data_IF_564832312048
#
_entry.id   IF_564832312048
#
_cell.length_a   1.000
_cell.length_b   1.000
_cell.length_c   1.000
_cell.angle_alpha   90.00
_cell.angle_beta   90.00
_cell.angle_gamma   90.00
#
_symmetry.space_group_name_H-M   'P 1'
#
loop_
_entity.id
_entity.type
_entity.pdbx_description
1 polymer ?
#
# COMPACT_ATOMS: atom_id res chain seq x y z
N UNK A 1 -9.76 14.29 -15.83
CA UNK A 1 -8.24 14.87 -16.53
C UNK A 1 -7.57 13.46 -16.66
N UNK A 2 -7.69 12.10 -17.56
CA UNK A 2 -7.22 11.09 -17.65
C UNK A 2 -6.09 11.69 -18.42
N UNK A 3 -4.68 11.03 -17.71
CA UNK A 3 -3.00 11.65 -17.87
C UNK A 3 -3.14 10.36 -19.12
N UNK A 4 -3.46 10.04 -20.11
CA UNK A 4 -2.85 9.50 -21.34
C UNK A 4 -2.34 10.38 -22.37
N UNK A 5 -0.95 9.99 -22.52
CA UNK A 5 -0.61 10.46 -23.79
C UNK A 5 0.03 9.29 -24.70
N UNK A 6 -0.39 9.45 -25.69
CA UNK A 6 -0.65 8.69 -26.87
C UNK A 6 0.75 8.30 -27.47
N UNK A 7 2.13 8.71 -26.74
CA UNK A 7 3.30 7.83 -26.94
C UNK A 7 3.99 7.23 -26.07
N UNK A 8 3.45 6.78 -25.28
CA UNK A 8 3.40 5.34 -24.28
C UNK A 8 4.76 5.49 -23.40
N UNK A 9 5.29 6.35 -22.77
CA UNK A 9 6.77 6.32 -22.36
C UNK A 9 6.53 7.22 -20.46
N UNK A 10 5.28 7.54 -20.28
CA UNK A 10 5.65 7.49 -18.69
C UNK A 10 4.44 6.84 -17.63
N UNK A 11 4.38 6.22 -16.79
CA UNK A 11 3.49 6.10 -16.04
C UNK A 11 2.95 6.66 -15.13
N UNK A 12 1.48 6.67 -14.92
CA UNK A 12 0.57 7.04 -13.85
C UNK A 12 1.60 6.62 -12.61
N UNK A 13 1.89 5.55 -12.13
CA UNK A 13 2.84 4.92 -11.16
C UNK A 13 4.29 6.30 -10.75
N UNK A 14 4.83 7.19 -11.19
CA UNK A 14 6.06 7.66 -11.22
C UNK A 14 5.00 9.21 -10.61
N UNK A 15 4.48 9.10 -10.71
CA UNK A 15 3.53 10.89 -9.96
C UNK A 15 3.03 10.69 -8.84
N UNK A 16 2.71 9.38 -8.80
CA UNK A 16 1.41 8.98 -7.43
C UNK A 16 2.75 8.32 -6.30
N UNK A 17 3.67 7.28 -7.05
CA UNK A 17 4.33 6.71 -5.85
C UNK A 17 5.84 7.21 -6.23
N UNK A 18 6.26 6.76 -4.99
CA UNK A 18 7.77 6.15 -4.82
C UNK A 18 8.05 4.60 -4.81
N UNK A 19 9.02 4.22 -5.75
CA UNK A 19 9.18 3.09 -6.21
C UNK A 19 10.77 2.95 -6.49
N UNK A 20 11.23 1.04 -6.36
CA UNK A 20 12.16 0.89 -7.29
C UNK A 20 12.84 1.68 -8.77
N UNK A 21 11.89 2.02 -9.12
CA UNK A 21 12.16 2.69 -10.15
C UNK A 21 12.95 4.23 -10.66
N UNK A 22 12.12 4.96 -9.38
CA UNK A 22 12.90 6.23 -9.18
C UNK A 22 12.81 6.86 -7.75
N UNK A 23 12.40 5.74 -6.89
CA UNK A 23 13.01 6.23 -5.34
C UNK A 23 14.40 6.23 -4.89
N UNK A 24 15.39 5.85 -5.88
CA UNK A 24 16.26 5.32 -5.18
C UNK A 24 17.17 4.65 -4.59
N UNK A 25 16.14 3.53 -3.99
CA UNK A 25 16.04 2.82 -2.88
C UNK A 25 16.36 3.09 -1.62
N UNK A 26 15.68 3.98 -1.55
CA UNK A 26 15.14 4.92 -0.05
C UNK A 26 13.82 5.28 0.14
N UNK A 27 13.64 5.57 1.27
CA UNK A 27 12.34 6.40 1.22
C UNK A 27 12.91 8.21 1.42
N UNK A 28 11.72 8.66 1.01
CA UNK A 28 11.38 10.03 0.42
C UNK A 28 10.33 10.84 1.71
N UNK A 29 10.54 12.16 1.81
CA UNK A 29 9.30 12.86 2.58
C UNK A 29 8.06 12.43 2.28
N UNK A 30 7.39 12.07 3.18
CA UNK A 30 6.07 12.21 2.78
C UNK A 30 5.27 13.22 2.21
N UNK A 31 4.25 13.41 1.77
CA UNK A 31 3.38 14.21 0.98
C UNK A 31 4.42 14.79 -0.82
N UNK A 32 5.25 14.27 -0.70
CA UNK A 32 6.20 14.84 -2.40
C UNK A 32 5.38 13.72 -3.35
N UNK A 33 4.22 13.11 -3.51
CA UNK A 33 3.86 12.96 -4.36
C UNK A 33 2.21 13.31 -4.59
N UNK A 34 1.52 12.98 -5.92
CA UNK A 34 0.45 13.73 -6.31
C UNK A 34 -0.49 12.91 -5.39
N UNK A 35 -1.68 13.68 -4.01
CA UNK A 35 -2.34 12.76 -3.45
C UNK A 35 -3.19 12.24 -4.05
N UNK A 36 -3.97 10.90 -3.40
CA UNK A 36 -5.37 10.14 -4.06
C UNK A 36 -6.72 11.18 -3.63
N UNK A 37 -7.39 10.66 -4.64
CA UNK A 37 -8.74 12.01 -4.13
C UNK A 37 -9.18 12.21 -3.05
N UNK A 38 -8.83 11.39 -2.13
CA UNK A 38 -9.33 11.50 -1.02
C UNK A 38 -8.42 12.59 -0.01
N UNK A 39 -7.50 12.93 -0.45
CA UNK A 39 -6.18 13.88 -0.22
C UNK A 39 -4.71 13.08 0.72
N UNK A 40 -5.35 11.76 0.97
CA UNK A 40 -4.20 10.90 1.30
C UNK A 40 -2.79 10.98 0.76
N UNK A 41 -1.53 10.75 0.70
CA UNK A 41 -0.56 10.82 -0.24
C UNK A 41 -0.02 9.80 0.45
N UNK A 42 1.29 8.95 -0.51
CA UNK A 42 1.79 7.34 -0.62
C UNK A 42 1.28 6.85 -0.13
N UNK A 43 -0.02 6.27 -0.80
CA UNK A 43 -1.07 5.42 -0.56
C UNK A 43 -0.57 4.67 -1.41
N UNK A 44 0.80 4.44 -2.55
CA UNK A 44 1.40 3.77 -3.53
C UNK A 44 3.04 3.82 -3.29
N UNK A 45 3.54 3.05 -2.83
CA UNK A 45 4.83 3.24 -2.68
C UNK A 45 5.42 3.99 -1.70
N UNK A 46 6.45 4.34 -1.64
CA UNK A 46 7.63 5.19 -0.17
C UNK A 46 8.05 3.80 0.57
N UNK A 47 6.36 3.58 1.60
CA UNK A 47 6.65 2.17 2.14
C UNK A 47 5.52 1.19 2.24
N UNK A 48 5.54 -0.11 2.40
CA UNK A 48 4.00 -0.87 2.73
C UNK A 48 3.75 -0.37 4.30
N UNK A 49 2.04 0.10 4.18
CA UNK A 49 1.93 0.46 5.41
C UNK A 49 1.31 -0.71 5.93
N UNK A 50 1.33 -1.07 7.22
CA UNK A 50 0.42 -1.98 8.37
C UNK A 50 -0.70 -1.69 8.32
N UNK A 51 -1.73 -3.06 8.25
CA UNK A 51 -2.92 -2.78 8.82
C UNK A 51 -3.24 -4.02 9.86
N UNK A 52 -4.58 -3.48 10.42
CA UNK A 52 -4.78 -3.92 11.62
C UNK A 52 -5.19 -5.49 11.33
N UNK A 53 -5.55 -5.78 10.27
CA UNK A 53 -6.27 -7.19 9.77
C UNK A 53 -4.80 -8.39 9.99
N UNK A 54 -5.76 -9.52 10.31
CA UNK A 54 -4.74 -10.72 10.46
C UNK A 54 -4.62 -11.37 8.57
N UNK A 55 -3.89 -11.62 8.19
CA UNK A 55 -3.70 -12.44 6.61
C UNK A 55 -4.84 -13.48 6.76
N UNK A 56 -5.00 -14.07 6.05
CA UNK A 56 -5.70 -15.10 5.53
C UNK A 56 -5.99 -15.63 4.04
N UNK A 57 -5.42 -16.78 3.49
CA UNK A 57 -5.52 -16.94 1.90
C UNK A 57 -6.60 -17.42 1.32
N UNK A 58 -7.68 -17.73 2.09
CA UNK A 58 -8.84 -17.16 1.45
C UNK A 58 -10.08 -16.40 1.58
N UNK A 59 -9.11 -15.09 2.42
CA UNK A 59 -10.28 -14.23 2.60
C UNK A 59 -10.89 -13.45 1.15
N UNK A 60 -10.66 -14.10 -0.07
CA UNK A 60 -11.36 -13.80 -1.64
C UNK A 60 -12.55 -14.94 -1.36
N UNK A 61 -12.38 -16.23 -1.04
CA UNK A 61 -13.58 -17.10 -1.06
C UNK A 61 -14.71 -16.80 0.07
N UNK A 62 -14.65 -15.45 0.71
CA UNK A 62 -15.85 -15.61 0.94
C UNK A 62 -16.89 -14.36 0.15
N UNK A 63 -17.58 -14.92 -0.33
CA UNK A 63 -18.59 -15.11 -1.57
C UNK A 63 -19.74 -13.81 -0.51
N UNK A 64 -18.95 -13.31 0.82
CA UNK A 64 -20.36 -12.51 1.04
C UNK A 64 -19.89 -10.65 1.89
N UNK A 65 -20.52 -10.10 1.37
CA UNK A 65 -20.39 -8.82 1.98
C UNK A 65 -20.49 -8.26 2.39
N UNK A 66 -19.40 -7.78 3.45
CA UNK A 66 -19.23 -7.52 4.94
C UNK A 66 -19.49 -6.00 4.92
N UNK A 67 -20.09 -5.56 6.34
CA UNK A 67 -19.79 -3.95 7.08
C UNK A 67 -18.52 -4.08 7.95
N UNK A 68 -17.73 -3.46 7.44
CA UNK A 68 -16.70 -2.91 8.31
C UNK A 68 -15.65 -4.64 8.81
N UNK A 69 -15.47 -4.96 7.78
CA UNK A 69 -14.75 -5.96 8.09
C UNK A 69 -13.54 -6.11 8.98
N UNK A 70 -13.02 -7.13 9.91
CA UNK A 70 -11.80 -6.48 10.38
C UNK A 70 -11.33 -7.70 10.50
N UNK A 71 -10.80 -8.44 9.53
CA UNK A 71 -10.48 -9.41 9.56
C UNK A 71 -10.78 -10.68 10.16
N UNK A 72 -9.84 -11.90 10.00
CA UNK A 72 -10.24 -13.17 11.12
C UNK A 72 -9.25 -12.60 12.33
N UNK A 73 -9.97 -13.14 13.76
CA UNK A 73 -9.92 -12.84 15.08
C UNK A 73 -8.38 -12.74 15.03
N UNK A 74 -7.98 -13.95 14.67
CA UNK A 74 -6.23 -14.66 15.21
C UNK A 74 -5.52 -14.97 13.88
N UNK A 75 -4.41 -14.85 14.00
CA UNK A 75 -3.73 -15.11 12.74
C UNK A 75 -2.14 -15.42 13.14
N UNK A 76 -1.11 -16.14 12.02
CA UNK A 76 0.20 -15.71 12.08
C UNK A 76 1.02 -14.83 11.42
N UNK A 77 0.18 -13.90 10.47
CA UNK A 77 1.12 -13.16 9.58
C UNK A 77 -0.33 -11.87 9.83
N UNK A 78 0.10 -10.69 9.68
CA UNK A 78 -0.55 -9.43 9.48
C UNK A 78 -0.14 -8.49 8.19
N UNK A 79 -1.49 -8.28 7.74
CA UNK A 79 -1.63 -7.83 6.44
C UNK A 79 -1.24 -6.25 6.45
N UNK A 80 -0.06 -6.37 5.24
CA UNK A 80 0.44 -5.35 4.90
C UNK A 80 -0.21 -4.69 3.30
N UNK A 81 0.15 -3.06 3.04
CA UNK A 81 -0.23 -2.74 1.64
C UNK A 81 0.35 -1.49 0.77
N UNK A 82 0.40 -1.07 -0.37
CA UNK A 82 0.57 -0.18 -0.54
C UNK A 82 1.78 0.10 -1.92
N UNK A 83 3.08 -1.28 -1.07
CA UNK A 83 4.51 -1.69 -1.86
C UNK A 83 5.15 -0.66 -1.35
N UNK A 84 5.98 -0.29 -1.34
CA UNK A 84 7.25 0.35 -0.98
C UNK A 84 8.46 1.18 -2.28
N UNK A 85 9.36 1.71 -1.58
CA UNK A 85 10.36 2.44 -2.29
C UNK A 85 11.25 0.91 -3.05
N UNK A 86 11.14 -0.36 -2.93
CA UNK A 86 12.14 -1.17 -2.92
C UNK A 86 11.47 -2.01 -4.27
N UNK A 87 10.10 -2.10 -4.32
CA UNK A 87 9.37 -2.75 -5.57
C UNK A 87 8.38 -1.94 -6.27
N UNK A 88 7.71 -2.55 -7.27
CA UNK A 88 6.52 -1.41 -8.22
C UNK A 88 5.59 -1.84 -8.78
N UNK A 89 4.95 -3.13 -7.61
CA UNK A 89 3.70 -3.79 -7.53
C UNK A 89 2.84 -2.95 -6.25
N UNK A 90 2.43 -1.55 -6.63
CA UNK A 90 1.63 -1.38 -5.31
C UNK A 90 0.55 -1.54 -5.41
N UNK A 91 -0.03 -2.62 -6.08
CA UNK A 91 -1.70 -2.78 -6.46
C UNK A 91 -1.94 -4.05 -5.82
N UNK A 92 -0.49 -4.98 -5.13
CA UNK A 92 -1.00 -5.94 -4.32
C UNK A 92 -0.53 -5.64 -3.05
N UNK A 93 -1.57 -6.70 -2.22
CA UNK A 93 -1.18 -6.77 -0.68
C UNK A 93 -0.58 -7.40 -0.66
N UNK A 94 0.42 -7.45 0.88
CA UNK A 94 1.26 -8.77 0.78
C UNK A 94 0.75 -9.01 2.68
N UNK A 95 1.58 -9.59 2.90
CA UNK A 95 1.74 -9.98 4.66
C UNK A 95 2.89 -10.12 5.04
N UNK A 96 3.18 -10.06 6.43
CA UNK A 96 4.06 -10.01 6.97
C UNK A 96 3.83 -10.59 8.75
N UNK A 97 4.92 -11.39 8.94
CA UNK A 97 5.09 -11.75 10.55
C UNK A 97 5.20 -10.67 11.53
N UNK A 98 3.63 -10.38 12.86
CA UNK A 98 4.35 -8.81 13.12
C UNK A 98 5.53 -9.00 13.80
N UNK A 99 6.18 -9.60 14.22
CA UNK A 99 7.63 -9.36 15.17
C UNK A 99 8.64 -8.98 14.07
N UNK A 100 7.98 -8.61 12.89
CA UNK A 100 9.58 -8.49 11.78
C UNK A 100 9.18 -7.02 11.53
N UNK A 101 10.55 -6.70 11.38
CA UNK A 101 10.70 -5.20 10.99
C UNK A 101 11.77 -5.00 9.61
N UNK A 102 11.36 -4.10 9.10
CA UNK A 102 11.70 -3.88 7.57
C UNK A 102 11.84 -2.59 7.11
N UNK A 103 13.18 -2.12 6.58
CA UNK A 103 13.21 -0.92 6.52
C UNK A 103 12.29 -0.13 5.56
N UNK A 104 11.72 -1.09 4.89
CA UNK A 104 10.47 -0.96 3.57
C UNK A 104 8.83 -0.77 4.32
N UNK A 105 8.54 -0.95 5.39
CA UNK A 105 7.28 -1.21 5.88
C UNK A 105 6.82 0.26 7.22
N UNK A 106 6.02 0.69 7.05
CA UNK A 106 5.69 1.41 8.24
C UNK A 106 4.10 1.21 8.47
N UNK A 107 3.47 2.52 8.72
CA UNK A 107 2.20 2.31 9.24
C UNK A 107 1.22 3.72 8.87
N UNK A 108 0.14 4.36 8.73
CA UNK A 108 -0.49 5.06 9.08
C UNK A 108 -1.75 4.87 9.89
N UNK A 109 -2.04 6.22 10.88
CA UNK A 109 -3.10 6.20 11.58
C UNK A 109 -4.19 6.21 11.08
N UNK A 110 -5.45 5.77 11.48
CA UNK A 110 -6.84 6.16 11.11
C UNK A 110 -7.43 5.82 12.53
N UNK A 111 -8.79 7.37 13.02
CA UNK A 111 -9.58 7.00 14.18
C UNK A 111 -10.80 7.32 13.41
N UNK A 112 -11.61 6.93 14.00
CA UNK A 112 -12.89 6.96 13.55
C UNK A 112 -13.71 8.27 15.13
N UNK A 113 -14.64 8.62 14.38
CA UNK A 113 -15.32 10.48 15.07
C UNK A 113 -16.12 9.90 16.02
#
# INVERSE_FOLDING_TARGET
REYIDKRGGFKYGDFVAWHEKNAGRKTHPVGSKIPHRSGAHDLMGNVSEWCADWFDPNYSQYNKVLTNPVGPATGTRKVVRGGSFANSDFVKSDFLNPMEKQKTVGFRLVQTR
#
